data_IF_470480000400
#
_entry.id   IF_470480000400
#
_cell.length_a   1.000
_cell.length_b   1.000
_cell.length_c   1.000
_cell.angle_alpha   90.00
_cell.angle_beta   90.00
_cell.angle_gamma   90.00
#
_symmetry.space_group_name_H-M   'P 1'
#
loop_
_entity.id
_entity.type
_entity.pdbx_description
1 polymer ?
#
# COMPACT_ATOMS: atom_id res chain seq x y z
N UNK A 1 8.13 1.29 14.20
CA UNK A 1 8.77 1.67 15.45
C UNK A 1 9.21 3.12 15.43
N UNK A 2 9.81 3.54 14.32
CA UNK A 2 10.29 4.91 14.17
C UNK A 2 9.19 5.81 13.64
N UNK A 3 9.44 7.11 13.67
CA UNK A 3 8.48 8.10 13.16
C UNK A 3 8.25 7.91 11.67
N UNK A 4 9.32 7.64 10.94
CA UNK A 4 9.23 7.38 9.51
C UNK A 4 8.43 6.11 9.23
N UNK A 5 8.63 5.10 10.07
CA UNK A 5 7.90 3.84 9.95
C UNK A 5 6.44 4.03 10.34
N UNK A 6 6.18 4.97 11.24
CA UNK A 6 4.81 5.33 11.62
C UNK A 6 4.08 5.98 10.46
N UNK A 7 4.77 6.88 9.76
CA UNK A 7 4.22 7.51 8.56
C UNK A 7 3.99 6.47 7.47
N UNK A 8 4.96 5.60 7.26
CA UNK A 8 4.84 4.53 6.27
C UNK A 8 3.71 3.57 6.64
N UNK A 9 3.60 3.26 7.92
CA UNK A 9 2.48 2.47 8.43
C UNK A 9 1.14 3.09 8.03
N UNK A 10 1.07 4.41 8.08
CA UNK A 10 -0.12 5.13 7.64
C UNK A 10 -0.24 5.12 6.12
N UNK A 11 0.90 5.18 5.44
CA UNK A 11 0.94 5.12 3.99
C UNK A 11 0.38 3.79 3.48
N UNK A 12 0.72 2.72 4.17
CA UNK A 12 0.27 1.38 3.78
C UNK A 12 -1.24 1.25 3.90
N UNK A 13 -1.78 1.71 5.03
CA UNK A 13 -3.21 1.59 5.29
C UNK A 13 -4.01 2.52 4.38
N UNK A 14 -3.53 3.76 4.24
CA UNK A 14 -4.29 4.79 3.55
C UNK A 14 -4.40 4.50 2.07
N UNK A 15 -3.33 3.98 1.50
CA UNK A 15 -3.22 3.83 0.05
C UNK A 15 -4.23 2.82 -0.49
N UNK A 16 -4.38 1.71 0.23
CA UNK A 16 -5.17 0.59 -0.26
C UNK A 16 -6.66 0.89 -0.18
N UNK A 17 -7.03 1.80 0.71
CA UNK A 17 -8.42 2.23 0.85
C UNK A 17 -9.03 2.54 -0.52
N UNK A 18 -8.22 3.10 -1.41
CA UNK A 18 -8.65 3.35 -2.78
C UNK A 18 -8.94 2.05 -3.51
N UNK A 19 -8.08 1.06 -3.29
CA UNK A 19 -8.26 -0.25 -3.91
C UNK A 19 -9.53 -0.93 -3.42
N UNK A 20 -9.84 -0.75 -2.14
CA UNK A 20 -11.10 -1.24 -1.58
C UNK A 20 -12.30 -0.61 -2.27
N UNK A 21 -12.18 0.68 -2.58
CA UNK A 21 -13.20 1.38 -3.36
C UNK A 21 -13.21 0.90 -4.80
N UNK A 22 -12.07 0.43 -5.27
CA UNK A 22 -11.91 0.04 -6.67
C UNK A 22 -12.40 -1.39 -6.90
N UNK A 23 -12.73 -2.08 -5.80
CA UNK A 23 -13.26 -3.44 -5.89
C UNK A 23 -12.14 -4.47 -5.84
N UNK A 24 -10.97 -4.04 -5.35
CA UNK A 24 -9.83 -4.94 -5.23
C UNK A 24 -9.82 -5.66 -3.89
N UNK A 25 -9.68 -6.98 -3.93
CA UNK A 25 -9.70 -7.78 -2.72
C UNK A 25 -8.46 -8.66 -2.60
N UNK A 26 -7.61 -8.60 -3.62
CA UNK A 26 -6.42 -9.43 -3.66
C UNK A 26 -5.51 -9.16 -2.46
N UNK A 27 -5.46 -10.12 -1.54
CA UNK A 27 -4.61 -10.01 -0.36
C UNK A 27 -3.14 -10.13 -0.74
N UNK A 28 -2.87 -10.84 -1.83
CA UNK A 28 -1.50 -11.03 -2.31
C UNK A 28 -0.81 -9.69 -2.51
N UNK A 29 -1.39 -8.83 -3.34
CA UNK A 29 -0.79 -7.55 -3.68
C UNK A 29 -0.84 -6.59 -2.49
N UNK A 30 -1.85 -6.76 -1.64
CA UNK A 30 -1.92 -6.02 -0.39
C UNK A 30 -0.75 -6.37 0.53
N UNK A 31 -0.22 -7.58 0.37
CA UNK A 31 0.95 -8.01 1.13
C UNK A 31 2.20 -7.27 0.68
N UNK A 32 2.27 -6.98 -0.62
CA UNK A 32 3.48 -6.44 -1.21
C UNK A 32 3.82 -5.07 -0.64
N UNK A 33 2.79 -4.29 -0.33
CA UNK A 33 2.96 -2.98 0.27
C UNK A 33 3.45 -3.09 1.71
N UNK A 34 3.22 -4.26 2.31
CA UNK A 34 3.79 -4.57 3.62
C UNK A 34 5.27 -4.92 3.51
N UNK A 35 5.63 -5.60 2.42
CA UNK A 35 7.03 -5.78 2.07
C UNK A 35 7.68 -4.45 1.69
N UNK A 36 6.85 -3.48 1.32
CA UNK A 36 7.35 -2.18 0.87
C UNK A 36 7.89 -1.37 2.04
N UNK A 37 9.06 -1.77 2.54
CA UNK A 37 9.67 -1.10 3.67
C UNK A 37 9.98 0.36 3.36
N UNK A 38 9.74 0.75 2.11
CA UNK A 38 9.78 2.16 1.72
C UNK A 38 8.39 2.67 1.39
N UNK A 39 8.19 3.98 1.57
CA UNK A 39 6.94 4.62 1.20
C UNK A 39 6.74 4.62 -0.31
N UNK A 40 7.82 4.82 -1.05
CA UNK A 40 7.77 4.85 -2.50
C UNK A 40 7.36 3.49 -3.06
N UNK A 41 7.79 2.42 -2.39
CA UNK A 41 7.40 1.07 -2.77
C UNK A 41 5.89 0.89 -2.73
N UNK A 42 5.29 1.32 -1.62
CA UNK A 42 3.85 1.13 -1.40
C UNK A 42 3.04 1.79 -2.51
N UNK A 43 3.45 2.97 -2.93
CA UNK A 43 2.78 3.69 -4.01
C UNK A 43 3.07 3.05 -5.36
N UNK A 44 4.33 2.67 -5.57
CA UNK A 44 4.74 2.08 -6.84
C UNK A 44 4.08 0.73 -7.07
N UNK A 45 4.06 -0.10 -6.03
CA UNK A 45 3.42 -1.40 -6.11
C UNK A 45 1.93 -1.27 -6.39
N UNK A 46 1.24 -0.47 -5.57
CA UNK A 46 -0.19 -0.28 -5.69
C UNK A 46 -0.55 0.31 -7.05
N UNK A 47 0.32 1.16 -7.56
CA UNK A 47 0.04 1.90 -8.79
C UNK A 47 -0.48 0.97 -9.89
N UNK A 48 0.12 -0.22 -9.98
CA UNK A 48 -0.31 -1.21 -10.96
C UNK A 48 -1.72 -1.69 -10.68
N UNK A 49 -2.05 -1.85 -9.40
CA UNK A 49 -3.37 -2.33 -9.00
C UNK A 49 -4.43 -1.25 -9.15
N UNK A 50 -4.08 -0.03 -8.74
CA UNK A 50 -5.00 1.09 -8.83
C UNK A 50 -5.34 1.40 -10.29
N UNK A 51 -4.37 1.23 -11.17
CA UNK A 51 -4.56 1.51 -12.59
C UNK A 51 -4.85 0.23 -13.36
N UNK A 52 -5.19 -0.83 -12.63
CA UNK A 52 -5.49 -2.12 -13.25
C UNK A 52 -6.73 -2.03 -14.13
#
# INVERSE_FOLDING_TARGET
>A
GTIDEWLLKEAKEKAIEELKKAGITSDYYFDLINKAKTVEGVNALKDEILKA
#
